data_IF_186376306194
#
_entry.id   IF_186376306194
#
_cell.length_a   1.000
_cell.length_b   1.000
_cell.length_c   1.000
_cell.angle_alpha   90.00
_cell.angle_beta   90.00
_cell.angle_gamma   90.00
#
_symmetry.space_group_name_H-M   'P 1'
#
loop_
_entity.id
_entity.type
_entity.pdbx_description
1 polymer ?
#
# COMPACT_ATOMS: atom_id res chain seq x y z
N UNK A 1 -7.41 -15.83 9.99
CA UNK A 1 -7.67 -14.55 9.64
C UNK A 1 -7.89 -13.43 11.07
N UNK A 2 -7.56 -11.97 10.97
CA UNK A 2 -7.83 -11.15 11.94
C UNK A 2 -8.22 -9.85 11.09
N UNK A 3 -9.13 -8.88 12.07
CA UNK A 3 -10.00 -7.79 12.14
C UNK A 3 -9.59 -7.07 12.99
N UNK A 4 -9.27 -5.58 12.45
CA UNK A 4 -8.93 -4.59 13.18
C UNK A 4 -9.57 -3.24 12.93
N UNK A 5 -10.38 -2.48 13.97
CA UNK A 5 -10.75 -1.29 13.50
C UNK A 5 -9.71 -0.27 13.13
N UNK A 6 -9.93 0.64 12.09
CA UNK A 6 -9.25 1.16 11.79
C UNK A 6 -9.35 2.76 12.80
N UNK A 7 -8.46 3.35 13.28
CA UNK A 7 -8.15 4.71 14.19
C UNK A 7 -7.79 5.58 13.70
N UNK A 8 -6.93 5.13 11.98
CA UNK A 8 -6.63 6.18 11.58
C UNK A 8 -5.64 5.86 10.25
N UNK A 9 -6.11 6.53 9.15
CA UNK A 9 -5.56 6.09 8.16
C UNK A 9 -4.85 7.29 7.15
N UNK A 10 -3.21 7.38 6.35
CA UNK A 10 -2.70 8.30 6.21
C UNK A 10 -2.12 7.79 4.65
N UNK A 11 -2.24 8.78 3.63
CA UNK A 11 -1.81 8.22 2.29
C UNK A 11 -2.96 8.20 1.11
N UNK A 12 -2.95 8.10 -0.34
CA UNK A 12 -1.62 7.32 -0.38
C UNK A 12 -0.41 8.23 -1.00
N UNK A 13 0.98 7.56 -0.46
CA UNK A 13 1.97 8.22 -0.73
C UNK A 13 2.66 7.63 -1.83
N UNK A 14 2.53 8.16 -3.27
CA UNK A 14 2.78 7.24 -4.61
C UNK A 14 4.34 7.22 -4.72
N UNK A 15 4.99 5.78 -5.12
CA UNK A 15 6.05 5.73 -5.07
C UNK A 15 6.01 4.69 -6.68
N UNK A 16 6.84 5.61 -7.77
CA UNK A 16 6.83 4.76 -9.08
C UNK A 16 8.35 4.99 -9.49
N UNK A 17 8.81 3.45 -9.63
CA UNK A 17 10.33 3.47 -10.21
C UNK A 17 10.34 4.44 -10.87
N UNK A 18 11.92 4.78 -11.34
CA UNK A 18 12.61 5.43 -11.95
C UNK A 18 12.17 5.13 -13.87
N UNK A 19 11.30 6.81 -13.87
CA UNK A 19 11.07 6.25 -15.41
C UNK A 19 12.50 6.13 -16.24
N UNK A 20 13.19 6.62 -16.21
CA UNK A 20 14.27 6.13 -17.03
C UNK A 20 15.03 4.92 -16.79
N UNK A 21 14.72 3.96 -15.62
CA UNK A 21 15.20 2.28 -15.53
C UNK A 21 14.02 1.34 -16.12
N UNK A 22 12.99 2.44 -16.17
CA UNK A 22 11.75 0.81 -16.08
C UNK A 22 12.21 -0.45 -16.78
N UNK A 23 12.23 -1.31 -16.19
CA UNK A 23 12.22 -3.13 -16.67
C UNK A 23 10.85 -3.35 -16.65
N UNK A 24 10.37 -3.97 -17.84
CA UNK A 24 8.74 -4.34 -17.92
C UNK A 24 8.31 -4.86 -16.71
N UNK A 25 7.95 -4.51 -15.44
CA UNK A 25 7.47 -5.02 -14.02
C UNK A 25 8.14 -4.27 -13.20
N UNK A 26 8.49 -2.89 -12.88
CA UNK A 26 8.80 -2.46 -11.46
C UNK A 26 6.97 -1.79 -11.53
N UNK A 27 6.10 -2.22 -10.68
CA UNK A 27 4.87 -1.89 -10.54
C UNK A 27 4.75 -0.34 -9.64
N UNK A 28 4.01 0.75 -10.19
CA UNK A 28 3.65 1.58 -9.10
C UNK A 28 3.02 1.29 -8.02
N UNK A 29 3.61 1.61 -6.71
CA UNK A 29 2.77 1.33 -5.69
C UNK A 29 2.55 2.25 -4.94
N UNK A 30 0.87 2.28 -3.86
CA UNK A 30 0.68 3.29 -3.43
C UNK A 30 0.58 2.83 -1.83
N UNK A 31 1.44 3.35 -1.45
CA UNK A 31 1.75 3.10 0.07
C UNK A 31 0.64 4.02 1.16
N UNK A 32 0.61 3.32 2.27
CA UNK A 32 -0.33 3.93 3.25
C UNK A 32 0.09 3.23 4.94
N UNK A 33 -0.19 4.74 5.59
CA UNK A 33 0.15 4.53 7.25
C UNK A 33 -1.52 4.38 7.78
N UNK A 34 -1.65 2.68 8.59
CA UNK A 34 -2.87 2.99 8.94
C UNK A 34 -2.51 2.45 10.94
N UNK A 35 -3.18 3.69 11.52
CA UNK A 35 -3.21 3.39 12.97
C UNK A 35 -4.67 2.24 13.56
N UNK A 36 -4.72 1.54 14.44
CA UNK A 36 -5.53 0.89 14.38
C UNK A 36 -6.15 1.43 15.96
N UNK A 37 -7.06 0.98 16.56
CA UNK A 37 -7.74 1.63 18.06
C UNK A 37 -7.20 0.78 19.69
N UNK A 38 -5.57 0.19 19.03
CA UNK A 38 -4.46 -0.42 20.01
C UNK A 38 -3.48 0.96 20.07
N UNK A 39 -3.69 1.70 18.73
CA UNK A 39 -2.33 2.19 18.52
C UNK A 39 -1.59 1.87 17.53
N UNK A 40 -1.26 0.35 17.35
CA UNK A 40 -0.46 -0.54 16.41
C UNK A 40 -0.42 0.36 14.96
N UNK A 41 0.65 0.40 14.43
CA UNK A 41 0.79 0.88 13.41
C UNK A 41 1.26 0.04 11.99
N UNK A 42 0.74 0.30 10.80
CA UNK A 42 0.56 -0.61 9.66
C UNK A 42 1.05 0.33 8.70
N UNK A 43 2.25 -0.32 8.12
CA UNK A 43 2.59 0.29 6.25
C UNK A 43 1.72 -1.02 5.41
N UNK A 44 0.92 -0.37 4.64
CA UNK A 44 0.42 -1.39 3.67
C UNK A 44 0.70 -0.17 2.55
N UNK A 45 0.49 -1.46 1.46
CA UNK A 45 0.92 -0.88 0.11
C UNK A 45 0.34 -1.55 -0.89
N UNK A 46 -0.90 -0.97 -1.90
CA UNK A 46 -1.10 -1.82 -2.98
C UNK A 46 -0.41 -2.05 -3.73
N UNK A 47 -0.19 -2.96 -4.97
CA UNK A 47 0.03 -2.79 -6.35
C UNK A 47 -1.13 -2.92 -7.50
N UNK A 48 -0.63 -2.46 -8.72
CA UNK A 48 -1.47 -1.61 -9.42
C UNK A 48 -2.58 -1.09 -8.94
N UNK A 49 -3.74 -0.82 -10.15
CA UNK A 49 -4.63 0.40 -9.90
C UNK A 49 -5.87 0.56 -10.35
N UNK A 50 -7.18 1.13 -9.57
CA UNK A 50 -8.20 0.37 -9.84
C UNK A 50 -8.80 1.26 -11.72
N UNK A 51 -8.90 0.22 -12.30
CA UNK A 51 -9.46 0.71 -13.83
C UNK A 51 -8.50 0.97 -14.77
N UNK A 52 -6.96 0.42 -14.60
CA UNK A 52 -6.09 0.73 -15.28
C UNK A 52 -5.78 -1.33 -15.92
N UNK A 53 -5.97 -2.10 -14.75
CA UNK A 53 -5.54 -3.61 -15.23
C UNK A 53 -6.59 -4.01 -15.08
N UNK A 54 -7.26 -5.12 -15.40
CA UNK A 54 -8.14 -6.04 -15.33
C UNK A 54 -8.05 -7.25 -14.22
N UNK A 55 -6.83 -6.87 -13.59
CA UNK A 55 -7.11 -7.55 -12.43
C UNK A 55 -6.95 -6.76 -11.21
N UNK A 56 -7.23 -6.70 -9.99
CA UNK A 56 -8.12 -6.24 -9.11
C UNK A 56 -6.46 -5.74 -7.77
N UNK A 57 -6.63 -4.60 -7.48
CA UNK A 57 -5.18 -4.05 -6.84
C UNK A 57 -4.87 -5.18 -5.96
N UNK A 58 -4.03 -5.84 -5.59
CA UNK A 58 -3.38 -6.18 -4.41
C UNK A 58 -2.79 -5.64 -3.23
N UNK A 59 -3.44 -5.96 -2.59
CA UNK A 59 -2.82 -5.17 -0.65
C UNK A 59 -1.83 -6.21 -0.12
N UNK A 60 -0.79 -5.31 0.35
CA UNK A 60 0.36 -6.26 1.31
C UNK A 60 0.64 -5.17 2.51
N UNK A 61 1.41 -6.05 3.23
CA UNK A 61 1.52 -5.45 4.67
C UNK A 61 2.93 -5.17 4.32
N UNK A 62 3.88 -4.29 4.37
CA UNK A 62 5.42 -4.16 4.27
C UNK A 62 6.10 -4.00 5.82
N UNK A 63 5.10 -3.77 6.94
CA UNK A 63 5.54 -3.75 8.43
C UNK A 63 4.69 -3.60 9.50
N UNK A 64 4.94 -3.17 10.56
CA UNK A 64 4.55 -3.03 11.44
C UNK A 64 5.39 -2.25 12.35
N UNK A 65 4.90 -1.19 12.91
CA UNK A 65 6.00 -0.22 13.69
C UNK A 65 5.57 0.58 14.15
N UNK A 66 5.76 0.64 15.84
CA UNK A 66 5.12 1.02 17.51
C UNK A 66 4.09 0.27 17.86
#
# INVERSE_FOLDING_TARGET
RALYNVAGAEGPERIAPEWWQGEEGERTRDYYRVEDMEGRRYWLYREGFYGVAEEPPRWFVQGIFA
#
